data_IF_547402800594
#
_entry.id   IF_547402800594
#
_cell.length_a   1.000
_cell.length_b   1.000
_cell.length_c   1.000
_cell.angle_alpha   90.00
_cell.angle_beta   90.00
_cell.angle_gamma   90.00
#
_symmetry.space_group_name_H-M   'P 1'
#
loop_
_entity.id
_entity.type
_entity.pdbx_description
1 polymer ?
#
# COMPACT_ATOMS: atom_id res chain seq x y z
N UNK A 1 -2.35 -2.36 12.59
CA UNK A 1 -2.04 -1.16 13.53
C UNK A 1 -0.94 -0.83 13.54
N UNK A 2 -0.25 0.05 13.42
CA UNK A 2 1.22 0.42 13.88
C UNK A 2 1.18 1.00 15.25
N UNK A 3 0.07 1.18 15.96
CA UNK A 3 -0.41 1.68 17.42
C UNK A 3 -0.61 0.52 18.33
N UNK A 4 -0.15 -0.13 19.29
CA UNK A 4 -1.33 -0.66 20.17
C UNK A 4 -0.62 -0.51 21.84
N UNK A 5 -1.32 -0.10 22.35
CA UNK A 5 -0.93 0.38 23.96
C UNK A 5 0.20 0.98 23.79
N UNK A 6 0.01 2.13 23.34
CA UNK A 6 0.97 3.22 22.99
C UNK A 6 2.48 2.83 22.50
N UNK A 7 2.64 1.42 22.20
CA UNK A 7 3.78 1.21 21.78
C UNK A 7 3.60 0.93 20.03
N UNK A 8 4.72 1.66 19.44
CA UNK A 8 5.01 1.58 17.75
C UNK A 8 4.90 -0.13 17.54
N UNK A 9 4.22 -0.37 16.74
CA UNK A 9 4.57 -1.81 16.26
C UNK A 9 4.46 -1.73 14.25
N UNK A 10 4.78 -3.32 14.12
CA UNK A 10 4.86 -3.11 12.34
C UNK A 10 6.11 -2.90 11.22
N UNK A 11 6.07 -3.13 10.43
CA UNK A 11 7.52 -2.60 9.64
C UNK A 11 8.41 -1.74 9.56
N UNK A 12 7.04 -0.51 9.77
CA UNK A 12 7.57 1.06 9.57
C UNK A 12 8.07 1.38 10.53
N UNK A 13 7.83 1.42 11.86
CA UNK A 13 7.51 1.62 13.20
C UNK A 13 8.91 2.62 13.54
N UNK A 14 9.79 2.51 12.96
CA UNK A 14 11.05 3.46 12.94
C UNK A 14 11.10 4.86 12.19
N UNK A 15 9.85 5.14 11.07
CA UNK A 15 9.27 5.97 10.80
C UNK A 15 8.18 6.67 11.13
N UNK A 16 7.34 6.26 11.71
CA UNK A 16 5.91 6.87 12.72
C UNK A 16 6.68 8.07 13.58
N UNK A 17 5.64 8.89 13.83
CA UNK A 17 5.67 10.31 14.38
C UNK A 17 4.65 10.21 15.74
N UNK A 18 4.29 10.50 16.30
CA UNK A 18 3.46 10.17 17.82
C UNK A 18 1.77 10.99 17.02
N UNK A 19 1.04 10.57 17.05
CA UNK A 19 -0.24 11.21 16.55
C UNK A 19 -0.57 12.76 16.78
N UNK A 20 -0.49 13.20 17.93
CA UNK A 20 -0.09 14.47 18.11
C UNK A 20 0.79 15.66 17.37
N UNK A 21 1.92 15.14 16.74
CA UNK A 21 2.53 15.55 16.08
C UNK A 21 2.47 16.06 14.60
N UNK A 22 1.40 14.62 14.07
CA UNK A 22 0.49 14.91 12.56
C UNK A 22 0.55 15.98 12.03
N UNK A 23 -0.35 16.76 12.88
CA UNK A 23 -1.45 17.98 12.71
C UNK A 23 -0.42 19.07 12.33
N UNK A 24 0.51 18.96 13.09
CA UNK A 24 2.19 20.09 13.12
C UNK A 24 3.07 19.70 11.86
N UNK A 25 2.78 18.28 11.68
CA UNK A 25 4.10 17.80 10.38
C UNK A 25 3.55 18.58 9.02
N UNK A 26 1.76 18.08 8.85
CA UNK A 26 0.89 18.76 8.25
C UNK A 26 1.01 19.87 7.68
N UNK A 27 1.05 20.69 8.98
CA UNK A 27 1.48 21.92 8.87
C UNK A 27 2.21 22.64 8.05
N UNK A 28 3.26 22.02 8.29
CA UNK A 28 4.82 22.61 7.91
C UNK A 28 5.13 22.09 6.54
N UNK A 29 4.34 20.73 6.05
CA UNK A 29 4.29 19.78 4.48
C UNK A 29 3.10 20.42 3.96
N UNK A 30 2.35 21.38 4.00
CA UNK A 30 0.74 21.46 3.39
C UNK A 30 1.26 22.22 2.03
N UNK A 31 2.39 23.76 1.97
CA UNK A 31 2.55 23.87 0.79
C UNK A 31 3.34 22.91 -0.18
N UNK A 32 4.18 22.00 -0.20
CA UNK A 32 4.74 21.09 -0.48
C UNK A 32 3.83 19.86 -1.25
N UNK A 33 2.90 19.64 -0.48
CA UNK A 33 1.97 18.75 -0.45
C UNK A 33 0.79 19.52 -1.56
N UNK A 34 0.04 20.15 -1.29
CA UNK A 34 -0.21 20.90 -1.90
C UNK A 34 0.19 20.97 -3.57
N UNK A 35 1.65 21.64 -3.65
CA UNK A 35 2.08 21.73 -5.14
C UNK A 35 2.29 20.58 -6.06
N UNK A 36 2.27 19.48 -4.92
CA UNK A 36 2.69 17.86 -5.41
C UNK A 36 0.93 16.96 -5.92
N UNK A 37 0.14 17.29 -5.83
CA UNK A 37 -1.23 17.37 -5.71
C UNK A 37 -1.69 17.91 -6.97
N UNK A 38 -1.26 19.38 -6.76
CA UNK A 38 -1.95 20.11 -8.22
C UNK A 38 -0.93 19.32 -9.87
N UNK A 39 0.30 19.21 -9.31
CA UNK A 39 0.90 18.44 -10.17
C UNK A 39 0.22 16.74 -10.82
N UNK A 40 0.33 16.61 -9.71
CA UNK A 40 -0.80 14.85 -10.33
C UNK A 40 -1.77 14.93 -10.56
N UNK A 41 -2.90 16.19 -10.91
CA UNK A 41 -3.66 16.41 -11.41
C UNK A 41 -3.69 17.20 -12.68
N UNK A 42 -2.62 17.47 -13.14
CA UNK A 42 -2.21 18.86 -14.22
C UNK A 42 -1.32 18.62 -15.02
N UNK A 43 -0.36 17.50 -14.80
CA UNK A 43 0.94 17.15 -15.26
C UNK A 43 1.18 15.70 -16.03
N UNK A 44 1.15 15.02 -17.27
CA UNK A 44 1.06 13.76 -17.20
C UNK A 44 2.34 13.32 -16.88
N UNK A 45 2.37 12.81 -15.60
CA UNK A 45 3.75 12.47 -14.93
C UNK A 45 3.44 11.23 -14.33
N UNK A 46 4.46 10.13 -14.84
CA UNK A 46 4.24 8.84 -14.12
C UNK A 46 3.96 8.73 -12.78
N UNK A 47 2.91 8.58 -12.79
CA UNK A 47 2.17 7.96 -11.18
C UNK A 47 3.43 7.68 -9.88
N UNK A 48 4.37 6.67 -10.65
CA UNK A 48 5.53 6.33 -10.00
C UNK A 48 6.25 7.66 -9.13
N UNK A 49 6.28 8.26 -9.89
CA UNK A 49 7.16 9.22 -9.48
C UNK A 49 6.31 10.61 -8.23
N UNK A 50 4.99 10.48 -8.78
CA UNK A 50 3.88 11.32 -7.57
C UNK A 50 4.13 10.57 -5.98
N UNK A 51 4.31 8.83 -6.64
CA UNK A 51 4.49 8.62 -5.15
C UNK A 51 6.00 8.48 -4.57
N UNK A 52 6.61 8.30 -5.04
CA UNK A 52 7.90 8.42 -4.45
C UNK A 52 8.39 10.02 -4.39
N UNK A 53 7.41 11.03 -4.89
CA UNK A 53 7.70 12.43 -4.53
C UNK A 53 7.24 12.35 -3.21
N UNK A 54 5.72 12.01 -2.80
CA UNK A 54 4.83 11.67 -1.97
C UNK A 54 6.20 11.25 -0.38
N UNK A 55 6.61 9.88 -0.99
CA UNK A 55 7.51 9.81 -0.23
C UNK A 55 8.19 10.56 0.47
N UNK A 56 8.95 10.75 -0.36
CA UNK A 56 10.24 11.67 -0.19
C UNK A 56 9.84 12.89 1.29
N UNK A 57 9.07 13.41 0.63
CA UNK A 57 8.39 15.04 1.47
C UNK A 57 8.64 14.24 2.70
N UNK A 58 7.96 13.40 3.08
CA UNK A 58 7.47 12.72 4.51
C UNK A 58 9.08 12.03 4.93
N UNK A 59 9.72 11.53 4.38
CA UNK A 59 10.74 10.71 4.58
C UNK A 59 11.96 11.64 5.35
N UNK A 60 12.11 12.67 4.50
CA UNK A 60 13.07 13.85 4.49
C UNK A 60 12.71 15.05 5.81
N UNK A 61 11.42 15.37 5.70
CA UNK A 61 11.61 15.74 6.72
C UNK A 61 11.63 15.09 8.43
N UNK A 62 11.19 13.83 8.91
CA UNK A 62 11.20 13.53 9.33
C UNK A 62 12.72 12.38 9.90
N UNK A 63 13.53 12.30 9.06
CA UNK A 63 14.55 12.17 9.08
C UNK A 63 16.17 12.58 8.35
N UNK A 64 15.80 14.00 7.71
CA UNK A 64 16.67 14.67 7.25
C UNK A 64 17.80 13.86 6.32
N UNK A 65 19.15 14.18 7.12
CA UNK A 65 20.09 13.74 6.21
C UNK A 65 19.96 11.97 6.34
N UNK A 66 19.27 11.37 7.38
CA UNK A 66 19.06 10.14 7.87
C UNK A 66 18.34 9.30 6.32
N UNK A 67 17.46 10.06 5.58
CA UNK A 67 16.54 9.35 5.26
C UNK A 67 17.16 8.18 4.26
N UNK A 68 18.39 8.50 3.61
CA UNK A 68 19.12 7.14 2.97
C UNK A 68 19.96 6.42 3.30
N UNK A 69 20.39 5.07 3.38
CA UNK A 69 21.53 4.37 3.81
C UNK A 69 23.00 4.62 2.95
N UNK A 70 23.83 5.13 4.06
CA UNK A 70 25.14 5.05 3.33
C UNK A 70 25.69 3.78 2.98
N UNK A 71 26.03 3.70 2.24
CA UNK A 71 26.91 1.97 1.88
C UNK A 71 27.88 2.54 1.88
N UNK A 72 29.18 3.46 2.20
CA UNK A 72 30.22 4.26 2.03
C UNK A 72 30.71 4.61 0.35
N UNK A 73 29.47 4.68 -0.44
CA UNK A 73 29.23 5.59 -1.72
C UNK A 73 29.04 6.99 -1.62
N UNK A 74 28.90 8.00 -1.98
CA UNK A 74 27.88 8.94 -2.34
C UNK A 74 26.58 8.32 -2.80
N UNK A 75 25.54 9.17 -2.39
CA UNK A 75 24.41 8.81 -2.83
C UNK A 75 24.51 9.04 -4.29
N UNK A 76 23.63 8.68 -5.16
CA UNK A 76 23.72 8.94 -6.65
C UNK A 76 22.53 10.00 -6.72
N UNK A 77 22.45 10.63 -8.02
CA UNK A 77 22.01 12.19 -8.31
C UNK A 77 20.47 11.87 -7.84
N UNK A 78 19.52 12.74 -7.47
CA UNK A 78 17.86 12.06 -7.26
C UNK A 78 17.10 11.92 -8.63
N UNK A 79 17.70 12.69 -9.75
CA UNK A 79 17.46 12.88 -11.05
C UNK A 79 18.53 12.55 -12.15
N UNK A 80 18.16 11.09 -12.77
CA UNK A 80 17.20 10.59 -13.07
C UNK A 80 16.54 9.56 -11.93
N UNK A 81 15.10 9.62 -11.82
CA UNK A 81 14.30 8.54 -10.68
C UNK A 81 14.97 6.95 -11.13
N UNK A 82 14.91 6.74 -12.10
CA UNK A 82 15.71 5.16 -12.00
C UNK A 82 16.77 4.31 -11.58
N UNK A 83 17.81 5.39 -11.97
CA UNK A 83 18.99 4.84 -11.45
C UNK A 83 18.85 5.01 -10.10
N UNK A 84 18.70 6.31 -9.61
CA UNK A 84 18.12 6.84 -7.89
C UNK A 84 17.87 5.68 -7.38
N UNK A 85 16.67 5.28 -7.83
CA UNK A 85 15.79 3.68 -7.41
C UNK A 85 16.32 2.90 -7.21
N UNK A 86 17.54 2.36 -8.37
CA UNK A 86 18.46 1.25 -8.29
C UNK A 86 18.98 0.79 -7.42
N UNK A 87 19.96 2.12 -6.53
CA UNK A 87 20.98 2.10 -5.74
C UNK A 87 20.65 2.41 -4.02
N UNK A 88 19.83 3.20 -4.48
CA UNK A 88 19.40 3.84 -2.95
C UNK A 88 19.10 2.95 -1.89
N UNK A 89 19.53 2.92 -0.61
CA UNK A 89 18.47 2.26 0.11
C UNK A 89 17.79 2.55 1.10
N UNK A 90 16.18 2.87 1.61
CA UNK A 90 15.63 3.89 2.45
C UNK A 90 16.21 3.41 3.98
N UNK A 91 15.90 4.20 5.12
CA UNK A 91 16.68 3.90 6.44
C UNK A 91 15.22 3.71 6.71
N UNK A 92 15.01 2.52 7.57
CA UNK A 92 14.07 1.92 8.45
C UNK A 92 12.60 1.30 7.51
N UNK A 93 12.66 1.14 6.43
CA UNK A 93 12.09 0.72 5.33
C UNK A 93 12.42 -0.86 5.28
N UNK A 94 11.56 -1.76 5.09
CA UNK A 94 12.08 -3.13 3.61
C UNK A 94 12.48 -2.40 2.36
N UNK A 95 13.44 -3.27 1.86
CA UNK A 95 13.45 -3.00 0.36
C UNK A 95 12.33 -3.42 -0.97
N UNK A 96 10.99 -3.84 0.01
CA UNK A 96 9.85 -4.31 -0.50
C UNK A 96 9.42 -2.69 -0.94
N UNK A 97 9.32 -1.65 -0.68
CA UNK A 97 8.77 0.03 -0.76
C UNK A 97 9.43 0.33 -2.05
N UNK A 98 10.82 0.35 -2.03
CA UNK A 98 12.47 0.53 -3.19
C UNK A 98 11.91 -0.35 -4.36
N UNK A 99 11.52 -1.56 -4.22
CA UNK A 99 11.56 -2.19 -5.51
C UNK A 99 10.05 -2.27 -5.91
N UNK A 100 8.80 -2.00 -5.06
CA UNK A 100 7.50 -1.64 -5.99
C UNK A 100 7.95 -0.44 -6.50
N UNK A 101 8.57 0.60 -6.33
CA UNK A 101 8.47 1.63 -6.97
C UNK A 101 9.37 1.64 -8.11
N UNK A 102 10.76 1.14 -8.05
CA UNK A 102 11.52 0.47 -8.96
C UNK A 102 10.95 -0.11 -10.44
N UNK A 103 10.30 -0.99 -9.91
CA UNK A 103 9.32 -2.19 -10.79
C UNK A 103 8.55 -1.38 -11.76
N UNK A 104 7.54 -1.03 -10.75
CA UNK A 104 6.82 0.59 -11.41
C UNK A 104 7.15 1.67 -12.27
N UNK A 105 8.17 2.24 -12.19
CA UNK A 105 8.85 2.80 -12.89
C UNK A 105 9.33 2.59 -14.53
N UNK A 106 9.35 1.12 -14.66
CA UNK A 106 10.34 0.80 -15.40
C UNK A 106 9.16 -0.32 -16.26
N UNK A 107 7.50 0.12 -15.87
CA UNK A 107 6.41 -0.50 -16.21
C UNK A 107 6.35 -1.80 -16.28
N UNK A 108 6.99 -2.59 -15.79
CA UNK A 108 7.37 -3.98 -15.32
C UNK A 108 5.74 -4.48 -14.74
N UNK A 109 5.56 -3.56 -13.67
CA UNK A 109 4.29 -4.23 -12.57
C UNK A 109 2.94 -2.73 -12.86
N UNK A 110 1.63 -3.63 -12.94
CA UNK A 110 0.40 -2.88 -13.12
C UNK A 110 0.13 -2.42 -11.93
N UNK A 111 0.95 -1.00 -11.54
CA UNK A 111 0.16 -0.60 -10.26
C UNK A 111 -0.51 0.84 -10.77
N UNK A 112 -1.75 1.00 -10.10
CA UNK A 112 -2.43 2.24 -10.01
C UNK A 112 -2.74 2.41 -8.80
N UNK A 113 -2.34 4.26 -9.07
CA UNK A 113 -2.31 5.40 -7.97
C UNK A 113 -3.99 5.90 -8.13
N UNK A 114 -4.49 5.99 -7.16
CA UNK A 114 -6.05 6.46 -6.94
C UNK A 114 -5.57 7.61 -5.35
N UNK A 115 -6.84 8.00 -5.25
CA UNK A 115 -6.67 9.61 -4.52
C UNK A 115 -8.23 8.96 -3.52
N UNK A 116 -8.76 7.93 -3.36
CA UNK A 116 -9.81 7.51 -2.48
C UNK A 116 -9.67 6.02 -1.96
N UNK A 117 -10.15 5.86 -0.84
CA UNK A 117 -9.98 4.83 -0.39
C UNK A 117 -10.65 3.76 -1.00
N UNK A 118 -10.06 2.25 -1.46
CA UNK A 118 -10.64 1.42 -2.59
C UNK A 118 -12.04 0.63 -1.01
N UNK A 119 -12.51 -0.04 -1.91
CA UNK A 119 -13.48 -0.97 -1.09
C UNK A 119 -12.81 -2.03 -1.23
N UNK A 120 -12.88 -3.21 -0.71
CA UNK A 120 -12.86 -4.15 -0.91
C UNK A 120 -13.51 -4.55 -2.50
N UNK A 121 -14.19 -5.04 -2.43
CA UNK A 121 -14.81 -5.29 -4.19
C UNK A 121 -14.14 -4.61 -4.57
N UNK A 122 -13.68 -3.59 -4.89
CA UNK A 122 -12.57 -2.85 -5.93
C UNK A 122 -11.42 -2.98 -5.96
N UNK A 123 -10.99 -3.33 -4.96
CA UNK A 123 -9.78 -4.02 -4.84
C UNK A 123 -9.58 -5.46 -5.11
N UNK A 124 -10.74 -6.18 -4.99
CA UNK A 124 -10.94 -7.14 -5.62
C UNK A 124 -10.83 -7.29 -7.36
N UNK A 125 -11.87 -6.30 -7.77
CA UNK A 125 -11.82 -5.80 -8.87
C UNK A 125 -10.65 -6.33 -10.11
N UNK A 126 -10.13 -4.77 -9.18
CA UNK A 126 -8.17 -4.48 -9.56
C UNK A 126 -7.58 -5.27 -9.90
N UNK A 127 -7.51 -6.38 -8.90
CA UNK A 127 -6.31 -7.64 -8.58
C UNK A 127 -7.12 -8.64 -9.48
N UNK A 128 -8.46 -9.35 -9.61
CA UNK A 128 -8.88 -9.59 -10.90
C UNK A 128 -8.51 -9.28 -12.04
N UNK A 129 -7.55 -8.57 -12.14
CA UNK A 129 -7.30 -8.05 -13.76
C UNK A 129 -5.58 -7.93 -13.95
N UNK A 130 -5.35 -8.14 -12.70
CA UNK A 130 -3.36 -8.15 -12.34
C UNK A 130 -3.16 -6.61 -12.10
N UNK A 131 -3.91 -5.91 -11.71
CA UNK A 131 -3.48 -4.61 -10.98
C UNK A 131 -3.51 -4.39 -9.72
N UNK A 132 -2.99 -3.51 -9.26
CA UNK A 132 -3.19 -3.35 -7.54
C UNK A 132 -2.87 -1.95 -7.09
N UNK A 133 -3.83 -1.62 -6.87
CA UNK A 133 -3.85 -0.19 -6.05
C UNK A 133 -3.25 0.60 -5.12
N UNK A 134 -2.75 1.85 -5.08
CA UNK A 134 -2.13 2.31 -4.14
C UNK A 134 -2.37 3.32 -4.00
N UNK A 135 -2.74 3.88 -2.79
CA UNK A 135 -3.70 4.83 -2.25
C UNK A 135 -2.44 5.89 -1.74
N UNK A 136 -2.68 7.50 -1.78
CA UNK A 136 -2.60 8.83 -1.32
C UNK A 136 -3.92 9.44 -0.98
N UNK A 137 -3.99 9.39 0.54
CA UNK A 137 -4.85 10.01 1.06
C UNK A 137 -4.34 11.47 1.07
N UNK A 138 -4.73 12.48 0.34
CA UNK A 138 -4.26 13.78 0.46
C UNK A 138 -5.38 14.81 1.61
N UNK A 139 -6.47 14.55 2.08
CA UNK A 139 -7.04 15.12 2.92
C UNK A 139 -6.33 14.68 4.48
N UNK A 140 -6.03 13.40 4.83
CA UNK A 140 -5.20 12.99 5.73
C UNK A 140 -3.88 13.39 5.32
N UNK A 141 -3.35 13.61 4.73
CA UNK A 141 -1.77 14.01 4.67
C UNK A 141 -1.79 15.52 4.87
N UNK A 142 -2.88 16.28 4.26
CA UNK A 142 -3.13 18.01 4.62
C UNK A 142 -3.61 17.95 5.50
N UNK A 143 -4.48 17.54 6.80
CA UNK A 143 -5.19 17.37 7.87
C UNK A 143 -4.15 16.87 9.19
N UNK A 144 -3.11 16.04 8.63
CA UNK A 144 -2.46 15.32 9.84
C UNK A 144 -3.60 14.56 10.09
N UNK A 145 -4.83 14.01 9.50
CA UNK A 145 -5.49 12.94 10.37
C UNK A 145 -4.95 11.58 9.94
N UNK A 146 -5.52 10.51 10.94
CA UNK A 146 -5.50 9.18 10.65
C UNK A 146 -6.14 8.40 9.90
N UNK A 147 -5.29 8.26 8.90
CA UNK A 147 -6.45 7.23 7.82
C UNK A 147 -6.71 5.77 8.11
N UNK A 148 -8.06 5.93 8.11
CA UNK A 148 -9.09 4.84 9.05
C UNK A 148 -8.73 4.50 10.32
N UNK A 149 -8.41 5.71 11.01
CA UNK A 149 -8.00 5.97 12.83
C UNK A 149 -7.06 4.91 12.91
N UNK A 150 -6.09 4.72 11.91
CA UNK A 150 -4.75 3.28 12.49
C UNK A 150 -3.74 4.21 12.09
N UNK A 151 -3.47 4.54 10.46
CA UNK A 151 -1.97 4.78 10.42
C UNK A 151 -2.37 6.36 9.83
N UNK A 152 -1.05 7.17 9.54
CA UNK A 152 -0.98 7.89 9.10
C UNK A 152 -0.58 7.88 7.54
N UNK A 153 -0.86 8.95 6.57
CA UNK A 153 -1.32 8.91 5.22
C UNK A 153 0.18 8.34 4.12
N UNK A 154 1.40 8.99 4.96
CA UNK A 154 2.93 7.79 4.77
C UNK A 154 2.51 6.75 4.92
N UNK A 155 2.55 6.07 6.06
CA UNK A 155 2.86 4.97 6.33
C UNK A 155 1.71 3.52 5.77
N UNK A 156 0.52 4.29 5.61
CA UNK A 156 -0.63 4.09 4.55
C UNK A 156 -0.24 3.66 3.31
N UNK A 157 0.64 4.88 3.00
CA UNK A 157 1.17 4.49 0.60
C UNK A 157 2.36 3.54 1.27
N UNK A 158 3.60 3.35 2.65
CA UNK A 158 4.29 2.45 2.64
C UNK A 158 3.65 1.17 2.48
N UNK A 159 2.94 0.63 2.99
CA UNK A 159 2.06 -0.47 3.37
C UNK A 159 1.35 -0.55 1.90
N UNK A 160 0.70 0.11 0.77
CA UNK A 160 0.36 -0.50 0.18
C UNK A 160 1.33 -0.69 -1.20
N UNK A 161 2.68 -0.16 -0.97
CA UNK A 161 3.61 -0.64 -1.82
C UNK A 161 4.08 -1.65 -1.47
N UNK A 162 4.49 -2.06 -0.03
CA UNK A 162 4.91 -3.04 0.45
C UNK A 162 4.00 -4.56 -0.39
N UNK A 163 2.99 -4.21 -0.01
CA UNK A 163 1.39 -5.15 -0.44
C UNK A 163 1.65 -5.72 -1.74
N UNK A 164 1.39 -4.31 -3.03
CA UNK A 164 2.04 -4.27 -3.94
C UNK A 164 3.57 -5.47 -4.47
N UNK A 165 4.06 -5.09 -3.88
CA UNK A 165 5.62 -6.00 -3.64
C UNK A 165 5.03 -7.24 -3.65
N UNK A 166 4.24 -7.57 -2.93
CA UNK A 166 3.93 -9.05 -2.30
C UNK A 166 2.87 -9.46 -3.50
N UNK A 167 2.37 -8.92 -4.46
CA UNK A 167 1.78 -9.16 -5.05
C UNK A 167 2.39 -9.42 -6.17
N UNK A 168 3.62 -8.86 -6.82
CA UNK A 168 4.43 -8.73 -7.72
C UNK A 168 5.39 -9.98 -7.77
N UNK A 169 5.97 -10.14 -6.75
CA UNK A 169 7.04 -11.02 -6.31
C UNK A 169 7.26 -12.05 -6.79
N UNK A 170 7.93 -12.94 -7.24
CA UNK A 170 7.77 -14.24 -8.43
C UNK A 170 7.63 -15.57 -7.76
N UNK A 171 8.46 -15.40 -6.41
CA UNK A 171 8.15 -16.72 -5.70
C UNK A 171 6.82 -17.07 -5.01
N UNK A 172 5.64 -15.45 -5.01
CA UNK A 172 4.54 -15.87 -4.73
C UNK A 172 3.09 -16.11 -6.07
N UNK A 173 4.11 -16.65 -7.09
CA UNK A 173 3.03 -17.12 -8.26
C UNK A 173 1.77 -16.03 -8.27
N UNK A 174 2.31 -14.92 -9.36
CA UNK A 174 1.74 -13.31 -9.62
C UNK A 174 0.30 -14.29 -10.51
N UNK A 175 0.48 -15.08 -11.57
CA UNK A 175 -0.49 -15.44 -12.39
C UNK A 175 -1.82 -16.41 -11.28
N UNK A 176 -1.10 -17.39 -10.53
CA UNK A 176 -2.15 -17.93 -9.51
C UNK A 176 -2.69 -17.10 -8.74
N UNK A 177 -1.91 -15.99 -8.25
CA UNK A 177 -3.06 -14.75 -7.23
C UNK A 177 -3.91 -14.11 -8.42
N UNK A 178 -3.73 -13.83 -9.20
CA UNK A 178 -5.02 -13.26 -10.22
C UNK A 178 -5.42 -14.39 -10.69
N UNK A 179 -5.38 -15.47 -10.99
CA UNK A 179 -6.46 -16.59 -11.09
C UNK A 179 -7.27 -17.03 -10.26
N UNK A 180 -6.70 -16.52 -8.53
CA UNK A 180 -7.57 -16.69 -7.73
C UNK A 180 -8.55 -15.22 -7.60
N UNK A 181 -8.35 -14.34 -7.70
CA UNK A 181 -8.82 -13.12 -7.38
C UNK A 181 -9.24 -13.05 -8.69
N UNK A 182 -10.11 -13.76 -9.55
CA UNK A 182 -10.49 -13.70 -10.98
C UNK A 182 -11.71 -14.34 -10.57
N UNK A 183 -11.74 -15.64 -9.86
CA UNK A 183 -12.66 -16.20 -9.38
C UNK A 183 -13.53 -16.22 -8.42
N UNK A 184 -12.97 -15.47 -7.42
CA UNK A 184 -13.89 -14.98 -6.22
C UNK A 184 -14.44 -13.70 -6.90
N UNK A 185 -13.94 -12.83 -7.28
CA UNK A 185 -14.71 -11.96 -7.89
C UNK A 185 -15.83 -12.44 -8.88
N UNK A 186 -15.55 -13.58 -9.64
CA UNK A 186 -17.03 -13.97 -10.64
C UNK A 186 -17.90 -14.49 -9.58
N UNK A 187 -17.86 -14.73 -8.35
CA UNK A 187 -18.93 -15.24 -7.32
C UNK A 187 -19.26 -14.60 -6.19
N UNK A 188 -18.28 -13.48 -6.35
CA UNK A 188 -18.65 -12.08 -5.37
C UNK A 188 -20.32 -11.93 -4.83
N UNK A 189 -20.86 -12.14 -5.82
CA UNK A 189 -22.21 -11.65 -5.48
C UNK A 189 -23.52 -13.03 -4.92
N UNK A 190 -22.65 -14.00 -4.68
CA UNK A 190 -22.91 -15.64 -4.29
C UNK A 190 -22.61 -14.82 -2.55
N UNK A 191 -21.56 -14.49 -2.08
CA UNK A 191 -21.53 -13.94 -0.99
C UNK A 191 -22.28 -13.00 -0.17
N UNK A 192 -22.97 -12.06 -1.23
CA UNK A 192 -23.57 -10.83 -0.58
C UNK A 192 -24.30 -11.36 0.54
N UNK A 193 -25.29 -12.52 0.76
CA UNK A 193 -26.06 -12.33 2.21
C UNK A 193 -25.31 -13.20 3.22
N UNK A 194 -23.83 -13.13 3.12
CA UNK A 194 -23.48 -13.80 4.06
C UNK A 194 -22.49 -13.17 4.97
N UNK A 195 -22.15 -11.74 4.04
CA UNK A 195 -21.63 -10.53 4.18
C UNK A 195 -22.40 -9.81 5.30
N UNK A 196 -23.84 -9.61 4.88
CA UNK A 196 -24.70 -8.65 5.54
C UNK A 196 -25.44 -9.37 6.81
N UNK A 197 -25.17 -10.93 7.10
CA UNK A 197 -25.53 -11.74 7.96
C UNK A 197 -24.39 -12.29 8.78
N UNK A 198 -23.56 -12.16 8.94
CA UNK A 198 -22.31 -12.60 9.80
C UNK A 198 -21.56 -11.60 9.50
N UNK A 199 -21.01 -10.93 10.58
CA UNK A 199 -20.00 -10.01 10.95
C UNK A 199 -18.24 -10.48 10.89
N UNK A 200 -18.07 -12.09 11.28
CA UNK A 200 -17.12 -12.21 11.59
C UNK A 200 -16.55 -12.70 10.35
N UNK A 201 -17.35 -13.36 9.33
CA UNK A 201 -17.12 -13.92 7.74
C UNK A 201 -16.72 -12.51 7.05
N UNK A 202 -17.59 -11.23 7.10
CA UNK A 202 -17.17 -10.37 6.35
C UNK A 202 -16.24 -9.70 7.24
N UNK A 203 -15.68 -8.99 8.08
CA UNK A 203 -14.41 -8.81 8.19
C UNK A 203 -13.12 -9.87 7.65
N UNK A 204 -12.82 -11.49 8.10
CA UNK A 204 -12.42 -11.84 6.87
C UNK A 204 -12.23 -12.30 5.67
N UNK A 205 -13.49 -11.84 5.44
CA UNK A 205 -13.59 -11.46 3.68
C UNK A 205 -13.24 -10.83 2.74
N UNK A 206 -13.40 -9.55 4.13
CA UNK A 206 -12.65 -8.21 3.32
C UNK A 206 -11.25 -8.16 3.40
N UNK A 207 -10.76 -8.78 4.11
CA UNK A 207 -9.05 -9.03 4.79
C UNK A 207 -8.56 -9.82 3.41
N UNK A 208 -9.06 -10.70 3.43
CA UNK A 208 -8.82 -11.35 1.93
C UNK A 208 -8.90 -11.01 0.89
N UNK A 209 -9.69 -9.76 0.35
CA UNK A 209 -10.18 -9.14 -0.89
C UNK A 209 -8.89 -8.19 -1.31
N UNK A 210 -8.41 -7.16 0.21
CA UNK A 210 -7.94 -5.89 0.47
C UNK A 210 -6.23 -6.06 0.76
N UNK A 211 -5.65 -7.47 1.24
CA UNK A 211 -4.81 -6.78 2.06
C UNK A 211 -3.73 -8.17 1.72
N UNK A 212 -4.62 -9.44 1.34
CA UNK A 212 -3.84 -10.89 1.39
C UNK A 212 -3.38 -10.95 0.19
N UNK A 213 -1.94 -10.19 -0.07
CA UNK A 213 -1.35 -10.88 -0.99
C UNK A 213 -0.01 -11.69 -0.38
N UNK A 214 -0.52 -12.99 -1.17
CA UNK A 214 0.41 -14.68 -0.51
C UNK A 214 0.34 -14.99 -1.98
N UNK A 215 1.38 -16.17 -1.69
CA UNK A 215 1.21 -17.57 -3.12
C UNK A 215 -0.24 -18.53 -2.55
N UNK A 216 -0.81 -18.68 -3.76
CA UNK A 216 -2.05 -18.84 -3.82
C UNK A 216 -2.49 -20.00 -3.38
N UNK A 217 -1.88 -20.69 -3.03
CA UNK A 217 -2.00 -22.22 -1.79
C UNK A 217 -2.51 -21.36 -0.56
N UNK A 218 -2.05 -20.83 -0.04
CA UNK A 218 -2.26 -19.79 1.14
C UNK A 218 -3.63 -19.25 0.86
N UNK A 219 -3.65 -18.31 0.36
CA UNK A 219 -5.23 -17.62 0.07
C UNK A 219 -6.23 -18.61 0.16
N UNK A 220 -6.29 -20.00 -1.24
CA UNK A 220 -7.17 -20.85 -1.38
C UNK A 220 -7.16 -21.42 0.15
N UNK A 221 -5.66 -21.79 1.21
CA UNK A 221 -6.31 -22.31 2.49
C UNK A 221 -6.70 -21.43 3.75
N UNK A 222 -6.76 -20.32 3.38
CA UNK A 222 -7.33 -19.40 4.38
C UNK A 222 -8.65 -19.21 4.13
N UNK A 223 -8.92 -19.18 2.80
CA UNK A 223 -10.45 -18.84 1.95
C UNK A 223 -11.08 -20.59 2.25
N UNK A 224 -10.93 -21.49 2.55
CA UNK A 224 -11.20 -22.65 2.76
C UNK A 224 -11.43 -22.27 4.56
N UNK A 225 -10.75 -22.03 5.19
CA UNK A 225 -10.67 -21.88 6.63
C UNK A 225 -11.44 -20.73 6.77
N UNK A 226 -12.03 -19.96 6.56
CA UNK A 226 -12.84 -19.04 6.81
C UNK A 226 -14.36 -18.93 6.61
N UNK A 227 -14.35 -19.65 5.01
CA UNK A 227 -16.12 -20.25 4.75
C UNK A 227 -16.50 -21.36 5.32
N UNK A 228 -15.74 -22.52 6.17
CA UNK A 228 -15.81 -23.45 6.87
C UNK A 228 -16.00 -23.26 8.51
N UNK A 229 -15.59 -22.55 8.82
CA UNK A 229 -15.75 -21.46 10.30
C UNK A 229 -17.02 -21.02 10.49
N UNK A 230 -17.32 -20.31 9.48
CA UNK A 230 -18.54 -19.51 9.37
C UNK A 230 -19.71 -19.93 8.23
N UNK A 231 -19.36 -21.53 8.64
CA UNK A 231 -20.14 -22.48 7.73
C UNK A 231 -21.46 -21.99 6.29
N UNK A 232 -20.28 -21.27 5.49
CA UNK A 232 -20.24 -20.80 4.36
C UNK A 232 -19.97 -21.36 3.28
N UNK A 233 -20.79 -21.69 2.03
CA UNK A 233 -20.67 -22.50 1.09
C UNK A 233 -19.22 -22.35 0.05
N UNK A 234 -18.94 -22.87 -0.14
CA UNK A 234 -17.88 -22.84 -1.18
C UNK A 234 -17.99 -22.63 -2.39
N UNK A 235 -18.26 -21.36 -3.39
CA UNK A 235 -18.72 -21.34 -4.51
C UNK A 235 -17.54 -21.26 -5.64
N UNK A 236 -15.97 -20.74 -5.32
CA UNK A 236 -14.95 -21.35 -5.74
C UNK A 236 -14.23 -22.82 -6.82
#
# INVERSE_FOLDING_TARGET
MPWQQNQKYGSFKKLLIPTFELEREAGVLREELTALRERSEKESIHQAEICFSFLRIFLTSRLGRRAYLRTGKPLPPLQPLLPFLEEVRFFGMPDTVRGALFHWLKDNWKLQLIYHHPSGKEMLEAQSEGIRLLTIDWEAALSGQLVEGKRDAFEHLLHDLAHAYMFFRLDYDYEGQVKFFQRLYEVYEQYSPFLESNLSFREKFEYCISDMNSHPAHLESYWRAICKESNVPLYL
#
